data_IF_770927587852
#
_entry.id   IF_770927587852
#
_cell.length_a   1.000
_cell.length_b   1.000
_cell.length_c   1.000
_cell.angle_alpha   90.00
_cell.angle_beta   90.00
_cell.angle_gamma   90.00
#
_symmetry.space_group_name_H-M   'P 1'
#
loop_
_entity.id
_entity.type
_entity.pdbx_description
1 polymer ?
#
# COMPACT_ATOMS: atom_id res chain seq x y z
N UNK A 1 -0.66 1.29 -7.36
CA UNK A 1 0.57 1.35 -7.51
C UNK A 1 2.02 1.83 -6.59
N UNK A 2 2.45 0.80 -6.50
CA UNK A 2 3.84 0.62 -5.59
C UNK A 2 5.31 1.44 -6.27
N UNK A 3 5.82 2.44 -5.59
CA UNK A 3 7.62 3.05 -6.05
C UNK A 3 8.09 2.60 -4.92
N UNK A 4 9.13 1.60 -5.66
CA UNK A 4 10.29 1.73 -4.54
C UNK A 4 11.10 3.14 -4.51
N UNK A 5 10.95 3.80 -3.73
CA UNK A 5 11.56 5.49 -3.57
C UNK A 5 13.15 5.42 -3.07
N UNK A 6 13.35 4.32 -2.98
CA UNK A 6 14.69 3.99 -2.61
C UNK A 6 15.89 4.20 -3.87
N UNK A 7 14.91 4.01 -5.00
CA UNK A 7 15.67 3.71 -6.58
C UNK A 7 14.61 5.06 -7.38
N UNK A 8 13.41 5.57 -7.27
CA UNK A 8 12.61 6.17 -8.37
C UNK A 8 11.67 7.43 -7.70
N UNK A 9 11.52 8.14 -8.54
CA UNK A 9 10.55 9.58 -7.85
C UNK A 9 9.51 9.22 -7.50
N UNK A 10 8.52 9.65 -6.54
CA UNK A 10 6.95 9.30 -6.51
C UNK A 10 6.34 9.14 -7.41
N UNK A 11 6.51 11.00 -7.13
CA UNK A 11 5.89 11.62 -8.79
C UNK A 11 5.23 11.50 -10.44
N UNK A 12 6.28 10.20 -10.29
CA UNK A 12 6.37 9.58 -11.77
C UNK A 12 4.68 8.50 -11.52
N UNK A 13 4.01 8.64 -10.74
CA UNK A 13 2.65 7.90 -10.86
C UNK A 13 1.89 8.98 -11.56
N UNK A 14 2.16 10.26 -11.18
CA UNK A 14 1.37 11.27 -11.81
C UNK A 14 1.81 12.23 -13.08
N UNK A 15 2.22 11.24 -14.14
CA UNK A 15 2.86 11.39 -15.06
C UNK A 15 2.28 10.60 -16.64
N UNK A 16 1.08 9.52 -16.11
CA UNK A 16 0.54 8.80 -16.49
C UNK A 16 -1.05 9.01 -16.70
N UNK A 17 -1.42 9.58 -18.01
CA UNK A 17 -2.95 9.95 -18.18
C UNK A 17 -3.90 8.98 -19.09
N UNK A 18 -5.30 8.63 -18.87
CA UNK A 18 -6.00 7.92 -20.02
C UNK A 18 -5.98 8.70 -20.95
N UNK A 19 -5.47 8.02 -22.38
CA UNK A 19 -5.67 8.77 -23.54
C UNK A 19 -7.00 9.60 -23.85
N UNK A 20 -7.55 10.59 -23.93
CA UNK A 20 -8.13 11.33 -25.02
C UNK A 20 -8.91 12.14 -23.41
N UNK A 21 -8.63 11.83 -22.39
CA UNK A 21 -8.69 12.53 -20.74
C UNK A 21 -7.83 12.90 -20.26
N UNK A 22 -8.33 13.91 -18.90
CA UNK A 22 -7.54 14.22 -17.93
C UNK A 22 -7.51 13.11 -16.42
N UNK A 23 -8.29 11.87 -16.80
CA UNK A 23 -8.20 11.01 -15.79
C UNK A 23 -6.74 10.06 -15.74
N UNK A 24 -6.20 9.99 -14.52
CA UNK A 24 -4.76 9.32 -14.13
C UNK A 24 -4.87 7.96 -14.77
N UNK A 25 -3.93 7.28 -14.76
CA UNK A 25 -3.93 5.56 -15.09
C UNK A 25 -3.68 5.09 -14.19
N UNK A 26 -3.83 5.78 -12.37
CA UNK A 26 -3.68 4.85 -11.55
C UNK A 26 -4.29 5.89 -10.43
N UNK A 27 -5.08 5.10 -10.01
CA UNK A 27 -6.61 5.76 -8.74
C UNK A 27 -5.36 5.44 -7.44
N UNK A 28 -4.97 4.98 -6.94
CA UNK A 28 -3.76 4.83 -5.88
C UNK A 28 -2.15 4.77 -5.87
N UNK A 29 -1.75 5.23 -5.25
CA UNK A 29 0.19 5.39 -5.40
C UNK A 29 0.47 5.35 -3.88
N UNK A 30 1.50 4.39 -3.43
CA UNK A 30 1.76 3.84 -2.45
C UNK A 30 3.63 4.18 -2.58
N UNK A 31 4.39 4.91 -1.36
CA UNK A 31 5.36 5.38 -1.19
C UNK A 31 5.92 4.02 -0.05
N UNK A 32 6.71 3.41 -1.16
CA UNK A 32 7.70 1.87 -0.65
C UNK A 32 8.57 2.18 -0.32
N UNK A 33 9.36 1.72 1.06
CA UNK A 33 8.43 1.78 2.51
C UNK A 33 8.92 2.38 3.52
N UNK A 34 8.49 2.79 4.29
CA UNK A 34 8.17 3.28 5.85
C UNK A 34 8.20 2.09 6.93
N UNK A 35 8.71 2.20 7.80
CA UNK A 35 9.24 0.80 8.84
C UNK A 35 8.44 0.79 10.10
N UNK A 36 8.14 -0.41 10.94
CA UNK A 36 8.08 -0.53 12.30
C UNK A 36 9.45 -1.10 12.65
N UNK A 37 9.65 -0.15 13.44
CA UNK A 37 11.41 -0.26 14.04
C UNK A 37 11.16 -0.57 15.55
N UNK A 38 11.87 -1.01 16.22
CA UNK A 38 11.65 -1.74 17.68
C UNK A 38 12.99 -0.85 18.52
N UNK A 39 12.32 -0.23 19.32
CA UNK A 39 13.88 0.42 20.69
C UNK A 39 14.22 -0.37 21.44
N UNK A 40 14.97 -1.55 22.03
CA UNK A 40 15.36 -2.05 22.62
C UNK A 40 15.82 -1.48 24.20
N UNK A 41 16.41 -0.36 24.34
CA UNK A 41 15.81 0.34 25.72
C UNK A 41 14.69 0.85 26.23
N UNK A 42 14.06 1.23 25.31
CA UNK A 42 12.37 1.68 26.01
C UNK A 42 11.47 0.25 25.91
N UNK A 43 12.06 -0.34 24.90
CA UNK A 43 10.93 -1.96 24.61
C UNK A 43 9.63 -1.26 23.72
N UNK A 44 9.75 -0.50 23.10
CA UNK A 44 8.79 -0.06 22.30
C UNK A 44 8.95 -0.01 20.67
N UNK A 45 7.58 -0.33 19.74
CA UNK A 45 7.93 0.27 18.34
C UNK A 45 7.67 1.55 17.91
N UNK A 46 8.54 1.50 17.04
CA UNK A 46 8.24 3.15 16.44
C UNK A 46 8.44 3.13 15.01
N UNK A 47 7.59 4.07 14.22
CA UNK A 47 7.57 4.48 13.28
C UNK A 47 9.09 5.08 12.56
N UNK A 48 9.86 4.46 11.56
CA UNK A 48 10.66 4.67 10.74
C UNK A 48 10.87 5.38 9.44
N UNK A 49 11.58 6.23 9.14
CA UNK A 49 11.73 6.56 7.66
C UNK A 49 13.00 6.78 7.46
N UNK A 50 13.29 5.88 6.22
CA UNK A 50 14.75 5.84 5.91
C UNK A 50 14.89 7.34 5.20
N UNK A 51 16.35 7.60 4.66
CA UNK A 51 16.84 8.72 4.36
C UNK A 51 15.89 9.11 2.93
N UNK A 52 15.47 8.12 2.15
CA UNK A 52 14.79 8.45 1.08
C UNK A 52 13.32 8.38 0.94
N UNK A 53 12.62 7.71 2.27
CA UNK A 53 11.38 8.31 2.53
C UNK A 53 10.99 9.68 3.49
N UNK A 54 11.44 9.82 3.89
CA UNK A 54 11.86 11.11 4.53
C UNK A 54 12.07 12.01 3.56
N UNK A 55 13.09 12.05 2.42
CA UNK A 55 13.53 13.01 1.36
C UNK A 55 12.04 13.06 0.62
N UNK A 56 11.39 11.91 -0.05
CA UNK A 56 10.11 12.14 -0.74
C UNK A 56 9.00 12.56 0.33
N UNK A 57 8.76 12.56 1.53
CA UNK A 57 7.58 13.45 2.61
C UNK A 57 8.35 14.55 2.32
N UNK A 58 9.35 14.91 2.88
CA UNK A 58 9.69 16.51 2.57
C UNK A 58 9.43 17.38 1.66
N UNK A 59 9.99 16.42 0.41
CA UNK A 59 9.41 16.80 -0.40
C UNK A 59 7.88 16.65 -1.10
N UNK A 60 7.03 16.64 -0.23
CA UNK A 60 5.47 16.25 -0.23
C UNK A 60 5.08 17.58 -1.46
N UNK A 61 5.52 18.32 -1.47
CA UNK A 61 5.18 19.67 -2.51
C UNK A 61 5.40 19.65 -4.13
N UNK A 62 6.19 18.56 -4.14
CA UNK A 62 6.74 18.15 -5.20
C UNK A 62 6.63 16.79 -5.74
N UNK A 63 6.39 15.89 -5.07
CA UNK A 63 6.33 14.63 -4.89
C UNK A 63 4.83 14.00 -4.64
N UNK A 64 4.39 14.70 -4.07
CA UNK A 64 2.77 14.22 -3.35
C UNK A 64 1.78 15.12 -4.04
N UNK A 65 1.79 15.85 -3.45
CA UNK A 65 0.67 17.17 -3.69
C UNK A 65 0.11 17.53 -5.63
N UNK A 66 1.20 17.13 -6.11
CA UNK A 66 0.74 16.98 -7.80
C UNK A 66 0.30 15.92 -8.40
N UNK A 67 0.54 15.05 -7.45
CA UNK A 67 -0.01 13.77 -7.79
C UNK A 67 -1.39 13.77 -7.37
N UNK A 68 -1.88 14.01 -6.17
CA UNK A 68 -2.90 14.16 -5.54
C UNK A 68 -3.96 15.40 -6.32
N UNK A 69 -3.03 16.41 -6.98
CA UNK A 69 -4.14 17.65 -7.38
C UNK A 69 -4.88 16.75 -9.05
N UNK A 70 -4.28 15.63 -9.45
CA UNK A 70 -5.16 15.14 -10.72
C UNK A 70 -6.09 14.08 -9.95
N UNK A 71 -6.30 13.83 -8.86
CA UNK A 71 -7.11 12.68 -8.25
C UNK A 71 -6.47 11.37 -7.83
N UNK A 72 -5.00 11.44 -8.13
CA UNK A 72 -4.68 9.90 -7.72
C UNK A 72 -4.04 9.77 -6.10
N UNK A 73 -4.74 8.99 -5.06
CA UNK A 73 -4.46 8.94 -3.91
C UNK A 73 -3.43 8.29 -3.42
N UNK A 74 -2.37 9.18 -2.71
CA UNK A 74 -0.69 8.66 -2.01
C UNK A 74 -0.73 8.13 -0.36
N UNK A 75 -0.91 7.04 -1.00
CA UNK A 75 -0.83 6.10 0.69
C UNK A 75 0.79 6.13 1.06
N UNK A 76 1.27 6.05 2.55
CA UNK A 76 2.49 5.58 2.77
C UNK A 76 2.42 4.00 3.27
N UNK A 77 3.27 2.78 2.71
CA UNK A 77 3.47 1.88 3.03
C UNK A 77 4.38 1.42 4.52
N UNK A 78 3.76 0.65 4.88
CA UNK A 78 4.97 0.45 6.61
C UNK A 78 5.03 -1.17 6.08
N UNK A 79 6.67 -1.12 6.58
CA UNK A 79 7.12 -2.63 6.38
C UNK A 79 7.54 -3.15 7.72
N UNK A 80 7.89 -4.30 7.89
CA UNK A 80 8.92 -4.48 9.00
C UNK A 80 10.29 -3.73 8.64
N UNK A 81 10.79 -4.20 9.51
CA UNK A 81 12.50 -3.49 9.38
C UNK A 81 13.80 -4.72 10.72
N UNK A 82 13.31 -5.97 10.38
CA UNK A 82 14.20 -6.84 11.56
C UNK A 82 14.56 -6.66 12.44
N UNK A 83 13.35 -6.07 13.54
CA UNK A 83 13.90 -5.58 14.95
C UNK A 83 12.69 -6.58 15.29
N UNK A 84 12.07 -7.42 15.20
CA UNK A 84 11.07 -7.96 15.93
C UNK A 84 9.69 -7.58 16.36
N UNK A 85 9.68 -6.14 16.29
CA UNK A 85 8.98 -5.38 16.22
C UNK A 85 7.37 -5.50 14.51
N UNK A 86 6.36 -5.93 14.67
CA UNK A 86 5.36 -5.95 13.47
C UNK A 86 3.97 -6.00 14.11
N UNK A 87 3.38 -5.59 13.04
CA UNK A 87 2.04 -5.43 13.39
C UNK A 87 0.67 -6.51 14.04
N UNK A 88 1.44 -7.40 13.84
CA UNK A 88 1.05 -8.45 14.44
C UNK A 88 1.30 -9.24 16.29
N UNK A 89 2.20 -8.48 16.93
CA UNK A 89 2.68 -8.70 18.05
C UNK A 89 2.44 -7.37 19.21
N UNK A 90 2.28 -6.91 18.80
CA UNK A 90 1.24 -5.96 20.08
C UNK A 90 1.21 -6.35 21.41
N UNK A 91 1.36 -6.32 22.82
CA UNK A 91 1.26 -6.66 24.11
C UNK A 91 -0.06 -6.37 24.09
N UNK A 92 -0.66 -4.74 24.06
CA UNK A 92 -1.77 -4.78 24.63
C UNK A 92 -2.68 -3.40 23.37
N UNK A 93 -3.73 -3.11 23.26
CA UNK A 93 -4.59 -1.76 22.51
C UNK A 93 -3.94 -0.64 22.45
N UNK A 94 -3.41 -0.12 24.27
CA UNK A 94 -2.53 0.97 24.31
C UNK A 94 -0.77 1.26 23.34
N UNK A 95 -0.24 0.00 23.38
CA UNK A 95 1.16 -0.14 22.48
C UNK A 95 0.44 0.24 20.79
N UNK A 96 -0.59 -0.77 20.47
CA UNK A 96 -0.80 -0.31 19.03
C UNK A 96 -1.47 0.61 19.02
N UNK A 97 -1.85 2.04 19.69
CA UNK A 97 -2.40 3.09 19.68
C UNK A 97 -1.23 4.00 19.63
N UNK A 98 -0.39 3.66 20.54
CA UNK A 98 0.69 4.74 21.07
C UNK A 98 1.58 4.97 19.65
N UNK A 99 1.31 3.18 18.20
CA UNK A 99 1.92 3.28 16.99
C UNK A 99 0.84 4.05 16.56
N UNK A 100 -0.12 3.58 16.29
CA UNK A 100 -1.25 4.18 15.32
C UNK A 100 -1.09 5.67 15.53
N UNK A 101 -0.82 6.41 16.78
CA UNK A 101 -0.71 7.76 17.06
C UNK A 101 0.97 8.42 15.70
N UNK A 102 2.15 7.65 15.90
CA UNK A 102 2.95 7.45 14.88
C UNK A 102 2.82 7.99 13.73
N UNK A 103 1.35 7.03 13.02
CA UNK A 103 1.08 7.02 11.87
C UNK A 103 -0.09 7.65 11.54
N UNK A 104 -1.12 8.39 12.48
CA UNK A 104 -1.66 9.52 12.18
C UNK A 104 -0.85 11.24 12.40
N UNK A 105 -0.05 11.01 12.54
CA UNK A 105 1.16 11.90 12.62
C UNK A 105 1.96 12.45 11.04
N UNK A 106 2.77 11.40 10.82
CA UNK A 106 2.64 11.29 9.37
C UNK A 106 1.97 11.66 8.42
N UNK A 107 0.58 11.10 8.68
CA UNK A 107 -0.56 11.15 7.69
C UNK A 107 -0.95 12.46 7.39
N UNK A 108 -0.99 13.56 8.66
CA UNK A 108 -1.78 14.56 8.87
C UNK A 108 -0.77 15.34 8.63
N UNK A 109 0.79 15.30 8.73
CA UNK A 109 2.18 16.57 8.57
C UNK A 109 2.42 16.48 6.89
N UNK A 110 1.87 15.41 6.13
CA UNK A 110 2.29 15.52 4.87
C UNK A 110 1.39 15.32 3.87
N UNK A 111 -0.43 15.43 4.48
CA UNK A 111 -1.50 15.22 3.91
C UNK A 111 -1.22 13.84 2.68
N UNK A 112 -1.07 12.95 3.63
CA UNK A 112 -1.21 11.45 2.77
C UNK A 112 -2.92 10.99 2.54
N UNK A 113 -3.37 10.13 1.85
CA UNK A 113 -4.53 9.81 1.72
C UNK A 113 -4.83 8.68 2.76
N UNK A 114 -4.00 8.33 2.98
CA UNK A 114 -3.67 6.75 3.83
C UNK A 114 -2.69 5.75 4.23
N UNK A 115 -2.83 4.70 4.91
CA UNK A 115 -1.69 3.55 5.06
C UNK A 115 -2.26 2.66 4.23
N UNK A 116 -0.76 1.93 3.80
CA UNK A 116 -1.03 0.55 3.55
C UNK A 116 0.10 -0.34 4.60
N UNK A 117 -0.33 -1.60 4.50
CA UNK A 117 0.43 -2.59 5.53
C UNK A 117 1.17 -3.70 4.84
N UNK A 118 2.14 -3.95 4.62
CA UNK A 118 2.86 -4.88 4.19
C UNK A 118 3.42 -5.60 5.50
N UNK A 119 3.31 -6.81 6.01
CA UNK A 119 3.94 -7.75 7.35
C UNK A 119 5.13 -8.69 6.93
N UNK A 120 6.11 -8.28 6.14
CA UNK A 120 7.13 -8.81 5.50
C UNK A 120 8.14 -8.48 6.65
N UNK A 121 9.41 -9.51 6.85
CA UNK A 121 10.88 -8.44 7.29
C UNK A 121 10.63 -8.37 8.98
N UNK A 122 9.29 -8.31 9.65
CA UNK A 122 9.64 -8.08 11.09
C UNK A 122 10.43 -8.87 11.69
N UNK A 123 10.75 -9.66 11.30
CA UNK A 123 11.49 -10.99 12.64
C UNK A 123 11.53 -11.40 13.71
N UNK A 124 9.38 -11.08 14.06
CA UNK A 124 9.08 -11.72 15.23
C UNK A 124 9.80 -12.78 15.87
N UNK A 125 10.17 -12.52 17.68
CA UNK A 125 10.96 -13.23 17.93
C UNK A 125 12.35 -12.12 18.60
N UNK A 126 12.89 -11.49 17.25
CA UNK A 126 13.75 -10.92 17.84
C UNK A 126 14.27 -10.09 18.89
N UNK A 127 15.12 -9.25 19.47
CA UNK A 127 15.28 -8.54 20.25
C UNK A 127 14.21 -8.94 21.61
N UNK A 128 13.62 -10.36 21.77
CA UNK A 128 12.88 -10.30 22.66
C UNK A 128 11.40 -10.07 22.61
N UNK A 129 11.23 -9.51 21.72
CA UNK A 129 9.79 -9.15 21.33
C UNK A 129 8.82 -10.43 21.09
N UNK A 130 7.74 -10.22 21.61
CA UNK A 130 6.66 -11.48 21.10
C UNK A 130 6.67 -12.09 19.90
N UNK A 131 5.65 -13.58 19.87
CA UNK A 131 5.28 -13.88 18.76
C UNK A 131 3.84 -13.42 18.18
N UNK A 132 3.81 -13.29 17.05
CA UNK A 132 2.43 -13.41 16.66
C UNK A 132 1.18 -13.20 17.54
N UNK A 133 0.48 -12.46 17.45
CA UNK A 133 -1.43 -12.93 18.17
C UNK A 133 -2.37 -12.35 16.97
N UNK A 134 -3.52 -13.34 17.95
CA UNK A 134 -4.63 -13.08 16.77
C UNK A 134 -5.10 -11.69 17.20
N UNK A 135 -4.94 -10.81 18.37
CA UNK A 135 -5.62 -9.21 18.69
C UNK A 135 -4.77 -8.31 18.65
N UNK A 136 -3.47 -8.31 17.97
CA UNK A 136 -2.49 -7.12 17.79
C UNK A 136 -3.02 -6.28 16.80
N UNK A 137 -3.10 -6.76 15.48
CA UNK A 137 -3.44 -6.30 14.41
C UNK A 137 -4.53 -5.28 14.23
N UNK A 138 -5.55 -6.09 15.26
CA UNK A 138 -7.01 -6.04 15.11
C UNK A 138 -7.09 -4.20 16.14
N UNK A 139 -6.31 -4.46 17.42
CA UNK A 139 -6.20 -3.20 17.64
C UNK A 139 -5.25 -1.70 16.93
N UNK A 140 -4.59 -1.92 16.38
CA UNK A 140 -3.84 -1.46 15.13
C UNK A 140 -4.71 -0.70 14.36
N UNK A 141 -5.87 -1.47 13.58
CA UNK A 141 -6.45 -1.25 12.85
C UNK A 141 -7.64 -0.50 13.51
N UNK A 142 -8.27 -0.58 14.45
CA UNK A 142 -8.74 -0.10 15.74
C UNK A 142 -8.86 0.97 15.91
N UNK A 143 -7.78 1.51 16.16
CA UNK A 143 -6.44 2.80 16.63
C UNK A 143 -6.21 3.57 15.63
N UNK A 144 -5.98 2.95 14.63
CA UNK A 144 -5.85 4.05 13.60
C UNK A 144 -7.04 4.34 12.68
N UNK A 145 -7.99 3.83 12.91
CA UNK A 145 -9.19 4.26 12.22
C UNK A 145 -10.09 5.06 13.34
N UNK A 146 -9.86 4.79 14.28
CA UNK A 146 -10.36 5.79 15.17
C UNK A 146 -9.71 7.33 15.14
N UNK A 147 -8.65 7.43 15.08
CA UNK A 147 -7.75 8.24 14.53
C UNK A 147 -7.73 9.26 13.16
N UNK A 148 -7.72 8.63 12.42
CA UNK A 148 -7.81 8.75 10.98
C UNK A 148 -9.11 9.39 10.22
N UNK A 149 -10.18 9.02 11.14
CA UNK A 149 -12.00 9.32 10.77
C UNK A 149 -11.57 7.81 9.08
N UNK A 150 -13.26 8.10 8.95
CA UNK A 150 -14.00 7.56 7.70
C UNK A 150 -12.85 7.65 6.32
N UNK A 151 -12.37 8.91 6.35
CA UNK A 151 -11.83 9.98 4.99
C UNK A 151 -10.70 8.93 4.03
N UNK A 152 -9.72 9.03 5.43
CA UNK A 152 -8.23 7.68 4.77
C UNK A 152 -8.57 6.28 4.77
N UNK A 153 -7.60 6.47 3.66
CA UNK A 153 -7.81 4.76 3.25
C UNK A 153 -7.06 4.22 3.91
N UNK A 154 -7.00 2.90 4.12
CA UNK A 154 -6.08 1.90 4.91
C UNK A 154 -6.01 0.49 3.86
N UNK A 155 -5.00 0.10 3.16
CA UNK A 155 -5.10 -0.95 2.78
C UNK A 155 -4.02 -1.91 3.20
N UNK A 156 -4.49 -3.22 2.92
CA UNK A 156 -3.43 -4.43 3.35
C UNK A 156 -2.97 -5.38 1.94
N UNK A 157 -1.55 -5.37 1.81
CA UNK A 157 -0.85 -6.32 1.32
C UNK A 157 -0.90 -7.60 2.19
N UNK A 158 -1.73 -8.73 1.13
CA UNK A 158 -2.12 -9.94 1.94
C UNK A 158 -1.22 -10.86 2.22
N UNK A 159 0.31 -10.42 2.73
CA UNK A 159 0.73 -11.45 3.33
C UNK A 159 1.06 -11.51 4.94
N UNK A 160 1.70 -12.37 5.37
CA UNK A 160 2.49 -12.39 6.84
C UNK A 160 1.49 -12.17 7.70
N UNK A 161 1.41 -12.54 9.15
CA UNK A 161 0.94 -13.33 10.40
C UNK A 161 0.03 -11.96 10.76
N UNK A 162 -0.24 -10.53 10.10
CA UNK A 162 -0.86 -9.40 9.98
C UNK A 162 -2.41 -10.36 9.33
N UNK A 163 -2.19 -10.97 8.03
CA UNK A 163 -3.20 -11.18 7.11
C UNK A 163 -3.70 -12.36 7.83
N UNK A 164 -3.14 -13.02 8.32
CA UNK A 164 -3.56 -14.77 8.25
C UNK A 164 -4.49 -14.25 9.86
N UNK A 165 -3.69 -13.66 10.83
CA UNK A 165 -4.58 -13.95 11.93
C UNK A 165 -6.01 -12.80 11.77
N UNK A 166 -5.80 -12.08 10.99
CA UNK A 166 -7.24 -11.14 10.38
C UNK A 166 -8.22 -11.29 9.72
N UNK A 167 -7.91 -12.68 8.65
CA UNK A 167 -9.22 -12.75 7.84
C UNK A 167 -10.45 -12.86 8.33
N UNK A 168 -10.03 -14.14 9.55
CA UNK A 168 -11.52 -14.43 9.75
C UNK A 168 -12.18 -13.59 11.03
N UNK A 169 -11.76 -12.01 11.03
CA UNK A 169 -12.44 -11.09 12.24
C UNK A 169 -12.79 -10.40 11.36
N UNK A 170 -14.48 -10.17 11.65
CA UNK A 170 -15.47 -9.15 10.60
C UNK A 170 -15.20 -7.51 10.84
N UNK A 171 -14.23 -7.41 11.86
CA UNK A 171 -13.82 -5.92 12.14
C UNK A 171 -12.63 -5.87 11.14
N UNK A 172 -11.86 -6.65 10.80
CA UNK A 172 -10.84 -6.66 9.61
C UNK A 172 -11.44 -5.32 8.04
N UNK A 173 -12.71 -6.39 7.44
CA UNK A 173 -13.67 -5.56 6.62
C UNK A 173 -13.99 -4.68 6.88
N UNK A 174 -14.45 -4.11 8.12
CA UNK A 174 -14.88 -2.87 8.44
C UNK A 174 -13.58 -1.55 8.23
N UNK A 175 -13.23 -2.06 9.16
CA UNK A 175 -11.59 -1.48 8.83
C UNK A 175 -10.73 -0.85 8.10
N UNK A 176 -10.29 -2.23 7.22
CA UNK A 176 -9.41 -1.87 6.10
C UNK A 176 -10.13 -1.88 4.62
N UNK A 177 -10.12 -0.43 4.00
CA UNK A 177 -10.53 -0.34 2.83
C UNK A 177 -10.19 -1.47 1.42
N UNK A 178 -9.32 -1.69 1.10
CA UNK A 178 -8.94 -2.46 0.18
C UNK A 178 -7.90 -3.79 0.48
N UNK A 179 -7.66 -4.56 0.28
CA UNK A 179 -6.49 -6.14 0.11
C UNK A 179 -6.23 -6.55 -1.22
N UNK A 180 -5.19 -7.12 -1.07
CA UNK A 180 -4.27 -7.55 -2.75
C UNK A 180 -3.63 -8.89 -2.63
N UNK A 181 -3.60 -9.51 -3.59
CA UNK A 181 -2.56 -10.40 -3.90
C UNK A 181 -1.00 -9.58 -3.75
N UNK A 182 -0.06 -10.44 -2.76
CA UNK A 182 1.08 -10.16 -2.73
C UNK A 182 2.54 -10.32 -4.00
N UNK A 183 1.64 -11.78 -4.72
CA UNK A 183 2.24 -12.71 -5.59
C UNK A 183 2.77 -11.93 -6.62
N UNK A 184 3.53 -11.34 -7.45
CA UNK A 184 3.88 -10.74 -8.97
C UNK A 184 3.68 -11.70 -9.58
N UNK A 185 3.29 -11.18 -10.58
CA UNK A 185 3.09 -12.45 -12.01
C UNK A 185 1.79 -13.36 -11.51
N UNK A 186 0.39 -12.66 -10.66
CA UNK A 186 -0.11 -14.12 -10.20
C UNK A 186 -1.52 -13.68 -10.07
N UNK A 187 -2.23 -14.78 -10.07
CA UNK A 187 -3.64 -14.33 -9.62
C UNK A 187 -4.04 -15.06 -8.28
N UNK A 188 -4.17 -14.79 -7.37
CA UNK A 188 -4.32 -15.48 -5.99
C UNK A 188 -5.51 -14.30 -5.43
N UNK A 189 -6.58 -14.28 -5.49
CA UNK A 189 -7.84 -13.54 -4.74
C UNK A 189 -7.16 -13.90 -3.54
N UNK A 190 -7.47 -12.89 -2.05
CA UNK A 190 -7.32 -12.60 -0.67
C UNK A 190 -8.42 -13.13 -0.40
N UNK A 191 -8.71 -13.44 0.85
CA UNK A 191 -9.66 -13.80 1.75
C UNK A 191 -10.43 -13.03 3.18
N UNK A 192 -11.26 -12.70 3.11
CA UNK A 192 -11.45 -11.66 4.18
C UNK A 192 -12.89 -12.15 4.72
N UNK A 193 -13.57 -12.32 5.91
CA UNK A 193 -15.01 -12.34 5.94
C UNK A 193 -14.96 -11.11 5.73
N UNK A 194 -16.61 -10.60 5.41
CA UNK A 194 -16.90 -9.66 4.84
C UNK A 194 -16.75 -8.35 4.06
N UNK A 195 -15.33 -9.29 3.17
CA UNK A 195 -14.88 -8.42 2.30
C UNK A 195 -15.16 -8.77 0.68
N UNK A 196 -16.09 -8.21 -0.20
CA UNK A 196 -16.10 -8.85 -1.24
C UNK A 196 -15.38 -8.31 -2.32
N UNK A 197 -15.42 -9.20 -3.82
CA UNK A 197 -14.42 -8.52 -4.67
C UNK A 197 -14.35 -7.38 -5.27
N UNK A 198 -15.02 -5.95 -5.44
CA UNK A 198 -15.06 -5.13 -5.66
C UNK A 198 -13.83 -3.98 -4.50
N UNK A 199 -13.63 -4.57 -3.42
CA UNK A 199 -12.64 -4.06 -2.33
C UNK A 199 -11.02 -4.96 -2.63
N UNK A 200 -10.83 -6.41 -3.22
CA UNK A 200 -10.19 -7.24 -3.67
C UNK A 200 -9.63 -7.30 -4.76
N UNK A 201 -7.76 -6.65 -4.69
CA UNK A 201 -6.96 -7.35 -5.68
C UNK A 201 -6.48 -8.59 -6.13
N UNK A 202 -7.10 -9.69 -7.08
CA UNK A 202 -6.47 -10.75 -7.54
C UNK A 202 -5.18 -10.88 -7.49
N UNK A 203 -4.82 -9.87 -8.53
CA UNK A 203 -4.09 -9.79 -9.78
C UNK A 203 -2.62 -8.97 -9.34
N UNK A 204 -1.32 -8.93 -8.78
CA UNK A 204 -0.48 -8.48 -8.99
C UNK A 204 0.62 -8.66 -9.64
N UNK A 205 1.08 -7.41 -9.89
CA UNK A 205 2.08 -7.52 -11.14
C UNK A 205 3.15 -6.33 -10.97
N UNK A 206 4.23 -6.58 -11.54
CA UNK A 206 5.55 -5.57 -11.49
C UNK A 206 5.99 -5.33 -13.01
N UNK A 207 5.75 -3.87 -13.06
CA UNK A 207 5.88 -2.76 -14.28
C UNK A 207 7.03 -3.09 -15.05
N UNK A 208 6.99 -3.77 -16.46
CA UNK A 208 8.05 -4.25 -17.50
C UNK A 208 8.64 -5.92 -17.70
N UNK A 209 7.74 -6.28 -16.45
CA UNK A 209 7.78 -8.14 -16.80
C UNK A 209 6.63 -8.45 -17.12
N UNK A 210 6.82 -9.27 -17.57
CA UNK A 210 5.34 -10.55 -17.94
C UNK A 210 4.08 -9.87 -18.90
N UNK A 211 4.30 -9.25 -19.96
CA UNK A 211 3.48 -8.01 -20.22
C UNK A 211 2.20 -8.65 -20.95
N UNK A 212 2.74 -10.03 -21.41
CA UNK A 212 1.41 -10.85 -21.80
C UNK A 212 0.32 -11.56 -20.22
N UNK A 213 1.03 -12.15 -19.43
CA UNK A 213 0.62 -12.32 -18.33
C UNK A 213 -0.59 -10.91 -17.76
N UNK A 214 0.32 -9.80 -17.60
CA UNK A 214 -0.46 -8.90 -17.19
C UNK A 214 -1.59 -8.08 -18.10
N UNK A 215 -1.96 -8.76 -19.05
CA UNK A 215 -2.70 -8.71 -20.14
C UNK A 215 -3.59 -9.01 -19.39
N UNK A 216 -3.58 -10.66 -19.78
CA UNK A 216 -4.34 -11.99 -19.11
C UNK A 216 -5.00 -11.58 -17.91
N UNK A 217 -4.29 -11.11 -16.58
CA UNK A 217 -4.78 -11.30 -15.37
C UNK A 217 -5.61 -9.64 -15.34
N UNK A 218 -5.39 -8.65 -16.02
CA UNK A 218 -5.92 -7.49 -16.80
C UNK A 218 -7.79 -8.12 -17.12
N UNK A 219 -7.93 -8.69 -18.13
CA UNK A 219 -8.92 -9.22 -18.68
C UNK A 219 -9.88 -10.10 -17.79
N UNK A 220 -9.20 -10.81 -17.16
CA UNK A 220 -9.94 -11.61 -15.58
C UNK A 220 -10.14 -10.89 -14.46
N UNK A 221 -9.25 -9.90 -14.56
CA UNK A 221 -10.13 -9.28 -13.21
C UNK A 221 -11.86 -8.36 -13.24
N UNK A 222 -11.43 -7.59 -14.54
CA UNK A 222 -12.64 -6.95 -15.10
C UNK A 222 -13.77 -8.11 -15.58
N UNK A 223 -13.24 -9.50 -15.72
CA UNK A 223 -14.32 -10.90 -16.03
C UNK A 223 -14.86 -11.30 -14.68
N UNK A 224 -14.18 -11.29 -13.75
CA UNK A 224 -14.31 -11.68 -12.23
C UNK A 224 -15.08 -10.55 -11.62
N UNK A 225 -14.72 -9.62 -11.96
CA UNK A 225 -15.53 -8.38 -11.16
C UNK A 225 -14.83 -7.90 -9.83
N UNK A 226 -12.97 -8.04 -10.04
CA UNK A 226 -12.42 -7.64 -8.79
C UNK A 226 -12.56 -5.76 -8.93
N UNK A 227 -12.55 -5.31 -8.11
CA UNK A 227 -12.05 -3.87 -8.01
C UNK A 227 -10.88 -2.86 -8.12
N UNK A 228 -9.91 -4.25 -7.78
CA UNK A 228 -8.07 -3.56 -7.20
C UNK A 228 -7.55 -4.41 -8.89
N UNK A 229 -6.44 -3.90 -9.17
CA UNK A 229 -5.55 -4.65 -10.23
C UNK A 229 -4.17 -3.59 -9.48
N UNK A 230 -3.31 -4.35 -9.32
CA UNK A 230 -2.12 -4.51 -8.24
C UNK A 230 -0.81 -4.24 -9.56
N UNK A 231 -0.46 -3.00 -9.55
CA UNK A 231 1.09 -3.10 -9.84
C UNK A 231 2.20 -2.57 -9.44
N UNK A 232 3.86 -2.80 -9.29
CA UNK A 232 4.52 -2.67 -8.64
C UNK A 232 6.16 -2.16 -8.90
N UNK A 233 6.64 -1.47 -8.50
CA UNK A 233 8.02 -1.18 -9.03
C UNK A 233 7.64 0.06 -10.33
N UNK A 234 6.71 0.74 -10.23
CA UNK A 234 7.12 2.05 -11.48
C UNK A 234 8.60 2.94 -11.29
N UNK A 235 9.15 2.73 -12.04
CA UNK A 235 10.43 3.15 -12.53
C UNK A 235 10.20 4.72 -12.74
N UNK A 236 11.83 5.59 -12.93
CA UNK A 236 11.93 6.55 -13.40
C UNK A 236 11.72 6.67 -15.05
N UNK A 237 11.50 5.61 -15.65
CA UNK A 237 11.50 5.37 -17.27
C UNK A 237 9.92 5.42 -17.81
N UNK A 238 9.57 5.71 -18.92
CA UNK A 238 8.79 5.92 -19.31
C UNK A 238 7.88 4.19 -19.54
N UNK A 239 6.99 4.25 -18.87
CA UNK A 239 6.45 2.72 -19.10
C UNK A 239 5.15 2.69 -19.56
N UNK A 240 5.00 3.97 -20.53
CA UNK A 240 3.62 3.88 -20.85
C UNK A 240 3.04 2.49 -22.09
N UNK A 241 4.01 2.03 -22.45
CA UNK A 241 3.55 0.87 -23.37
C UNK A 241 3.48 -0.51 -22.49
N UNK A 242 3.74 -0.41 -21.63
CA UNK A 242 3.18 -1.58 -20.56
C UNK A 242 1.78 -1.51 -20.27
N UNK A 243 1.81 -0.20 -19.72
CA UNK A 243 0.49 0.27 -18.81
C UNK A 243 -0.46 0.71 -19.92
N UNK A 244 -0.14 0.87 -21.16
CA UNK A 244 -1.67 0.65 -22.02
C UNK A 244 -1.87 -0.74 -22.55
N UNK A 245 -0.72 -1.53 -22.16
CA UNK A 245 -1.46 -3.12 -22.30
C UNK A 245 -2.37 -3.37 -21.01
N UNK A 246 -2.51 -2.69 -20.52
CA UNK A 246 -3.07 -3.33 -19.02
C UNK A 246 -4.46 -2.37 -18.93
N UNK A 247 -4.10 -0.88 -19.49
CA UNK A 247 -5.32 -0.10 -19.23
C UNK A 247 -6.31 -0.39 -20.53
N UNK A 248 -5.49 -0.89 -21.58
CA UNK A 248 -6.53 -1.19 -22.67
C UNK A 248 -7.99 -2.26 -22.54
N UNK A 249 -7.49 -2.80 -21.53
CA UNK A 249 -8.23 -4.04 -21.20
C UNK A 249 -9.19 -3.78 -19.88
N UNK A 250 -8.86 -2.80 -18.80
CA UNK A 250 -9.56 -2.16 -17.51
C UNK A 250 -10.55 -1.08 -18.14
N UNK A 251 -9.85 -0.07 -18.92
CA UNK A 251 -10.63 1.09 -19.30
C UNK A 251 -10.91 1.57 -21.04
N UNK A 252 -10.83 0.35 -21.54
CA UNK A 252 -10.67 0.73 -23.15
C UNK A 252 -10.01 2.03 -23.55
N UNK A 253 -8.89 1.90 -22.93
CA UNK A 253 -8.01 3.50 -23.53
C UNK A 253 -6.32 2.85 -23.21
N UNK A 254 -5.90 3.52 -23.58
CA UNK A 254 -4.10 3.63 -24.05
C UNK A 254 -3.90 4.34 -22.87
N UNK A 255 -2.24 4.35 -22.31
CA UNK A 255 -2.10 5.75 -21.48
C UNK A 255 -0.96 6.47 -22.19
N UNK A 256 -1.23 7.40 -21.62
CA UNK A 256 -0.44 8.52 -22.65
C UNK A 256 0.71 9.01 -21.30
N UNK A 257 1.77 9.23 -21.75
CA UNK A 257 3.20 9.60 -20.95
C UNK A 257 3.15 11.21 -21.01
N UNK A 258 3.43 12.02 -20.36
CA UNK A 258 3.74 13.18 -19.98
C UNK A 258 5.32 13.37 -19.14
N UNK A 259 6.46 13.86 -19.76
CA UNK A 259 7.51 14.07 -19.09
C UNK A 259 7.47 14.82 -17.62
N UNK A 260 6.78 15.96 -17.80
CA UNK A 260 6.58 16.34 -16.77
C UNK A 260 5.14 16.11 -15.46
N UNK A 261 5.47 16.10 -14.31
CA UNK A 261 4.22 16.12 -13.34
C UNK A 261 3.90 17.57 -12.80
N UNK A 262 2.62 18.14 -13.70
CA UNK A 262 2.59 19.57 -13.36
C UNK A 262 2.45 19.99 -12.04
#
# INVERSE_FOLDING_TARGET
MYVEVNDNDFNNVGKYTLEGTARPAFDMGMIFAANINYDTTSKKPYLFLNDRVAQTLNDYKTQILPVQAKGTKVLLTILGNHQGAGFANFTSYEEADEFAQQLEQVVNKYNLDGIDFDDEYAEYGKNGTPQPNSSSFIWLLQALRSRLGSDKIITLYNIGPSATHSENNPLTSQLVNYAWNPYYGSWQPPYFVGMDSSRLGAAALEVGVGKSTAVELAKRTKAENYGVYVMYNLSNTNSSSYISAVTQELYGRKTVYNSTTP
#
